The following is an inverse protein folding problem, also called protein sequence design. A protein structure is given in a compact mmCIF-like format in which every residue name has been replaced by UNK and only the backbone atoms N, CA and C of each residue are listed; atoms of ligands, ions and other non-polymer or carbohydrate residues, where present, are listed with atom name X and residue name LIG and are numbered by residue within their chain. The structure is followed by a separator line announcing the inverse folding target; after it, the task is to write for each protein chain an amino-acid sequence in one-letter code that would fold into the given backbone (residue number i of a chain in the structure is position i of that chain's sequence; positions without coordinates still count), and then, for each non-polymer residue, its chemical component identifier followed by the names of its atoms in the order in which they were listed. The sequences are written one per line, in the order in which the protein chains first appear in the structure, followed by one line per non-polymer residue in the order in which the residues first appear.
data_IF_762070872866
#
_entry.id   IF_762070872866
#
_cell.length_a   1.000
_cell.length_b   1.000
_cell.length_c   1.000
_cell.angle_alpha   90.00
_cell.angle_beta   90.00
_cell.angle_gamma   90.00
#
_symmetry.space_group_name_H-M   'P 1'
#
loop_
_entity.id
_entity.type
_entity.pdbx_description
1 polymer ?
#
# COMPACT_ATOMS: atom_id res chain seq x y z
N UNK A 1 20.24 9.22 9.79
CA UNK A 1 20.11 10.48 11.22
C UNK A 1 19.27 9.02 11.80
N UNK A 2 20.10 9.12 13.06
CA UNK A 2 19.69 8.51 14.38
C UNK A 2 18.88 9.33 15.36
N UNK A 3 17.96 9.04 15.99
CA UNK A 3 16.89 9.55 16.75
C UNK A 3 17.48 9.05 18.24
N UNK A 4 17.81 10.00 19.37
CA UNK A 4 18.21 10.43 20.48
C UNK A 4 17.63 9.26 21.44
N UNK A 5 17.86 8.94 22.52
CA UNK A 5 16.75 8.14 23.55
C UNK A 5 15.90 9.45 24.06
N UNK A 6 14.54 9.38 24.21
CA UNK A 6 13.97 10.58 24.60
C UNK A 6 13.91 11.28 23.67
N UNK A 7 13.72 11.79 22.32
CA UNK A 7 13.45 12.20 21.22
C UNK A 7 11.63 13.05 21.31
N UNK A 8 11.13 11.37 21.60
CA UNK A 8 9.97 11.92 21.51
C UNK A 8 9.13 12.91 22.32
N UNK A 9 9.59 12.87 23.77
CA UNK A 9 9.54 13.68 24.97
C UNK A 9 10.10 14.69 25.02
N UNK A 10 11.15 15.11 24.25
CA UNK A 10 12.05 16.47 23.59
C UNK A 10 10.84 16.98 22.84
N UNK A 11 9.91 16.20 21.80
CA UNK A 11 9.51 17.53 20.80
C UNK A 11 8.49 17.59 21.41
N UNK A 12 7.92 17.30 22.71
CA UNK A 12 6.28 17.47 23.33
C UNK A 12 6.94 18.30 24.14
N UNK A 13 8.00 18.78 24.80
CA UNK A 13 8.06 19.95 26.08
C UNK A 13 8.81 20.74 25.11
N UNK A 14 9.16 20.82 23.69
CA UNK A 14 9.50 22.27 22.59
C UNK A 14 8.17 22.98 22.30
N UNK A 15 8.78 24.13 22.01
CA UNK A 15 7.63 24.97 21.63
C UNK A 15 7.22 24.45 20.19
N UNK A 16 6.22 24.76 19.95
CA UNK A 16 5.83 24.05 18.78
C UNK A 16 6.36 24.97 17.35
N UNK A 17 6.53 26.15 17.25
CA UNK A 17 7.90 26.93 16.47
C UNK A 17 9.06 25.78 16.45
N UNK A 18 9.34 25.53 17.35
CA UNK A 18 11.15 24.98 17.31
C UNK A 18 10.50 23.63 16.31
N UNK A 19 9.56 22.72 17.12
CA UNK A 19 9.14 21.67 16.49
C UNK A 19 8.98 21.64 15.08
N UNK A 20 7.74 22.68 14.63
CA UNK A 20 8.04 22.73 13.18
C UNK A 20 9.29 22.90 12.58
N UNK A 21 9.94 23.88 12.73
CA UNK A 21 11.72 24.70 12.10
C UNK A 21 12.69 23.74 11.91
N UNK A 22 12.46 22.54 12.78
CA UNK A 22 13.35 21.46 13.20
C UNK A 22 13.05 20.47 12.20
N UNK A 23 11.64 20.24 12.31
CA UNK A 23 11.14 18.81 11.21
C UNK A 23 11.44 19.69 9.16
N UNK A 24 11.09 20.91 9.12
CA UNK A 24 11.32 21.63 8.28
C UNK A 24 13.00 21.41 7.66
N UNK A 25 13.41 21.81 8.65
CA UNK A 25 14.82 21.42 7.73
C UNK A 25 15.64 20.05 7.99
N UNK A 26 15.22 19.20 8.63
CA UNK A 26 15.65 17.74 8.84
C UNK A 26 14.84 17.65 7.66
N UNK A 27 13.39 17.21 7.11
CA UNK A 27 12.80 16.98 6.31
C UNK A 27 13.44 17.49 4.66
N UNK A 28 13.60 18.84 4.95
CA UNK A 28 14.60 19.23 3.68
C UNK A 28 15.83 18.91 2.89
N UNK A 29 16.90 18.51 4.34
CA UNK A 29 17.88 17.59 3.87
C UNK A 29 18.20 16.40 3.45
N UNK A 30 16.86 15.64 4.55
CA UNK A 30 16.13 14.21 4.03
C UNK A 30 16.06 14.34 2.10
N UNK A 31 14.96 14.99 1.48
CA UNK A 31 14.72 15.22 0.68
C UNK A 31 16.04 15.43 -0.29
N UNK A 32 16.76 16.30 -0.47
CA UNK A 32 17.86 16.50 -1.37
C UNK A 32 19.10 15.14 -0.90
N UNK A 33 18.93 13.93 -0.17
CA UNK A 33 19.64 13.08 0.16
C UNK A 33 19.16 11.95 -0.63
N UNK A 34 17.49 11.98 -1.12
CA UNK A 34 17.13 11.20 -2.15
C UNK A 34 17.23 10.72 -3.58
N UNK A 35 16.98 10.21 -4.26
CA UNK A 35 17.45 9.72 -5.96
C UNK A 35 16.15 10.67 -6.35
N UNK A 36 16.44 11.28 -7.60
CA UNK A 36 15.53 12.31 -8.47
C UNK A 36 14.06 11.20 -8.70
N UNK A 37 14.03 10.11 -8.89
CA UNK A 37 13.00 9.15 -8.53
C UNK A 37 12.27 9.41 -7.84
N UNK A 38 12.97 8.92 -6.37
CA UNK A 38 12.62 8.67 -5.26
C UNK A 38 12.04 10.45 -4.50
N UNK A 39 12.45 11.71 -4.47
CA UNK A 39 11.97 13.09 -4.91
C UNK A 39 10.43 13.27 -5.21
N UNK A 40 10.15 12.81 -6.57
CA UNK A 40 9.35 13.36 -7.25
C UNK A 40 7.72 12.31 -6.46
N UNK A 41 8.18 11.54 -5.87
CA UNK A 41 7.31 10.16 -5.43
C UNK A 41 6.60 10.62 -3.74
N UNK A 42 8.06 11.15 -2.90
CA UNK A 42 8.27 11.78 -1.92
C UNK A 42 7.22 13.22 -1.85
N UNK A 43 7.84 13.89 -3.07
CA UNK A 43 6.98 15.40 -2.97
C UNK A 43 5.44 14.90 -3.43
N UNK A 44 5.05 14.50 -4.79
CA UNK A 44 3.62 14.01 -4.63
C UNK A 44 2.58 13.21 -4.04
N UNK A 45 3.35 12.61 -2.99
CA UNK A 45 2.51 11.93 -1.79
C UNK A 45 1.92 12.85 -0.68
N UNK A 46 3.14 13.23 -0.20
CA UNK A 46 3.36 14.74 0.46
C UNK A 46 2.02 15.87 -0.23
N UNK A 47 1.83 16.06 -1.10
CA UNK A 47 0.69 16.98 -1.26
C UNK A 47 -0.24 16.30 -1.65
N UNK A 48 -0.65 15.06 -1.58
CA UNK A 48 -1.84 14.51 -2.17
C UNK A 48 -2.27 14.15 -0.76
N UNK A 49 -1.55 13.75 0.14
CA UNK A 49 -2.27 13.72 1.38
C UNK A 49 -2.79 14.89 1.67
N UNK A 50 -1.99 16.19 1.78
CA UNK A 50 -2.24 17.62 2.55
C UNK A 50 -3.48 18.20 1.72
N UNK A 51 -4.02 17.78 0.52
CA UNK A 51 -4.93 18.37 -0.54
C UNK A 51 -6.08 17.48 -0.12
N UNK A 52 -5.76 15.75 0.24
CA UNK A 52 -6.95 14.90 0.37
C UNK A 52 -7.60 14.16 1.61
N UNK A 53 -6.47 14.75 2.93
CA UNK A 53 -6.42 14.36 4.23
C UNK A 53 -8.04 14.25 4.90
N UNK A 54 -8.52 15.35 3.89
CA UNK A 54 -9.71 15.93 4.85
C UNK A 54 -11.17 15.34 3.92
N UNK A 55 -10.63 14.13 2.47
CA UNK A 55 -11.85 13.61 2.18
C UNK A 55 -12.15 12.75 2.86
N UNK A 56 -13.53 12.47 2.98
CA UNK A 56 -14.20 11.19 4.21
C UNK A 56 -14.16 9.88 3.89
N UNK A 57 -14.32 9.92 2.38
CA UNK A 57 -13.88 8.52 1.56
C UNK A 57 -13.94 8.52 -0.06
N UNK A 58 -13.75 7.79 -0.84
CA UNK A 58 -14.15 8.03 -2.10
C UNK A 58 -15.32 8.66 -3.03
N UNK A 59 -15.70 8.48 -2.18
CA UNK A 59 -17.39 8.67 -2.59
C UNK A 59 -16.96 10.65 -2.88
N UNK A 60 -16.56 10.84 -2.00
CA UNK A 60 -15.75 12.77 -1.95
C UNK A 60 -15.25 12.71 -3.36
N UNK A 61 -14.95 11.91 -3.66
CA UNK A 61 -13.93 12.37 -5.04
C UNK A 61 -14.93 11.71 -6.53
N UNK A 62 -16.07 11.51 -6.13
CA UNK A 62 -17.36 10.59 -7.23
C UNK A 62 -16.42 9.47 -7.90
N UNK A 63 -16.04 8.40 -6.78
CA UNK A 63 -15.75 7.26 -7.36
C UNK A 63 -16.56 6.39 -6.24
N UNK A 64 -16.34 5.44 -7.08
CA UNK A 64 -17.26 3.69 -5.89
C UNK A 64 -16.23 2.70 -6.23
N UNK A 65 -16.18 1.76 -5.22
CA UNK A 65 -15.04 0.88 -5.39
C UNK A 65 -16.03 -0.39 -4.60
N UNK A 66 -15.42 -1.61 -5.44
CA UNK A 66 -16.13 -2.78 -4.84
C UNK A 66 -14.79 -3.96 -4.36
N UNK A 67 -15.40 -4.56 -3.78
CA UNK A 67 -14.03 -6.03 -3.67
C UNK A 67 -13.72 -6.58 -4.66
N UNK A 68 -12.52 -6.71 -4.63
CA UNK A 68 -12.16 -7.55 -6.65
C UNK A 68 -11.47 -6.14 -7.17
N UNK A 69 -11.90 -4.92 -6.66
CA UNK A 69 -11.31 -4.09 -7.85
C UNK A 69 -9.60 -4.00 -7.85
N UNK A 70 -8.52 -3.71 -8.81
CA UNK A 70 -7.68 -2.89 -8.47
C UNK A 70 -7.82 -1.71 -8.85
N UNK A 71 -7.17 -1.00 -7.64
CA UNK A 71 -6.91 0.80 -7.66
C UNK A 71 -5.59 0.98 -7.72
N UNK A 72 -5.34 2.17 -8.28
CA UNK A 72 -4.11 2.94 -8.53
C UNK A 72 -4.27 3.84 -6.95
N UNK A 73 -3.44 3.57 -6.40
CA UNK A 73 -3.71 4.31 -4.60
C UNK A 73 -2.29 4.88 -4.30
N UNK A 74 -2.69 5.71 -2.90
CA UNK A 74 -1.63 6.51 -2.35
C UNK A 74 -1.64 5.79 -0.98
N UNK A 75 -0.49 5.16 -1.08
CA UNK A 75 -0.11 4.68 0.34
C UNK A 75 0.71 5.16 1.34
N UNK A 76 1.27 6.62 0.74
CA UNK A 76 2.26 7.39 1.78
C UNK A 76 3.64 7.04 1.57
N UNK A 77 4.06 8.07 2.24
CA UNK A 77 5.48 7.42 3.29
C UNK A 77 5.49 6.36 4.08
N UNK A 78 6.28 5.39 3.94
CA UNK A 78 6.37 4.49 4.56
C UNK A 78 8.16 4.00 4.99
N UNK A 79 8.16 3.25 5.94
CA UNK A 79 9.42 2.49 6.31
C UNK A 79 9.93 1.23 5.38
N UNK A 80 10.87 1.12 5.15
CA UNK A 80 11.69 -0.10 4.43
C UNK A 80 10.65 -1.02 4.57
N UNK A 81 10.86 -2.18 3.30
CA UNK A 81 9.90 -3.30 3.11
C UNK A 81 8.45 -3.24 2.96
N UNK A 82 8.18 -1.96 3.37
CA UNK A 82 6.65 -1.66 2.93
C UNK A 82 6.15 -0.80 1.80
N UNK A 83 5.15 -0.83 0.84
CA UNK A 83 4.72 -0.27 -0.39
C UNK A 83 4.32 1.13 0.36
N UNK A 84 4.94 2.27 0.09
CA UNK A 84 4.78 3.66 0.17
C UNK A 84 4.69 4.49 -1.50
N UNK A 85 4.08 5.62 -1.28
CA UNK A 85 3.79 6.46 -2.16
C UNK A 85 3.00 5.99 -3.08
N UNK A 86 2.65 6.01 -4.90
CA UNK A 86 1.24 5.45 -5.53
C UNK A 86 2.01 4.06 -5.53
N UNK A 87 0.72 3.15 -5.40
CA UNK A 87 0.96 1.92 -6.19
C UNK A 87 -0.34 1.09 -6.34
N UNK A 88 -0.26 0.28 -7.09
CA UNK A 88 -1.99 -0.43 -7.33
C UNK A 88 -1.80 -1.46 -5.83
N UNK A 89 -3.58 -1.53 -5.73
CA UNK A 89 -3.50 -2.68 -4.86
C UNK A 89 -4.98 -3.10 -5.02
N UNK A 90 -4.72 -4.58 -4.88
CA UNK A 90 -6.04 -4.99 -5.07
C UNK A 90 -7.06 -4.68 -3.54
N UNK A 91 -8.39 -4.55 -3.70
CA UNK A 91 -9.38 -4.54 -3.14
C UNK A 91 -9.85 -5.78 -2.75
N UNK A 92 -9.23 -6.41 -1.24
CA UNK A 92 -9.75 -7.74 -0.48
C UNK A 92 -11.30 -7.34 0.32
N UNK A 93 -11.21 -6.16 1.08
CA UNK A 93 -12.45 -5.75 1.72
C UNK A 93 -12.81 -4.65 2.07
N UNK A 94 -13.92 -3.94 2.35
CA UNK A 94 -14.24 -2.67 2.37
C UNK A 94 -15.20 -2.41 4.19
N UNK A 95 -14.40 -1.69 4.72
CA UNK A 95 -14.86 -1.50 5.77
C UNK A 95 -15.52 -0.31 6.86
N UNK A 96 -16.00 0.65 6.84
CA UNK A 96 -16.33 1.47 7.40
C UNK A 96 -15.65 2.92 6.50
N UNK A 97 -15.62 2.81 5.34
CA UNK A 97 -14.68 3.90 4.77
C UNK A 97 -13.38 3.78 3.93
N UNK A 98 -13.19 2.34 4.87
CA UNK A 98 -11.25 2.11 4.22
C UNK A 98 -11.52 0.53 3.81
N UNK A 99 -10.61 0.47 3.05
CA UNK A 99 -10.22 -0.54 2.34
C UNK A 99 -9.13 -1.29 2.85
N UNK A 100 -9.59 -2.64 3.04
CA UNK A 100 -8.04 -3.69 2.89
C UNK A 100 -7.44 -3.91 1.74
N UNK A 101 -6.39 -3.90 1.70
CA UNK A 101 -5.91 -3.90 0.08
C UNK A 101 -4.51 -4.16 0.23
N UNK A 102 -4.19 -5.06 -0.80
CA UNK A 102 -2.82 -5.82 -0.88
C UNK A 102 -2.30 -5.13 -2.01
N UNK A 103 -1.05 -4.72 -1.71
CA UNK A 103 -0.29 -4.03 -2.57
C UNK A 103 0.34 -5.17 -3.93
N UNK A 104 0.62 -4.09 -4.98
CA UNK A 104 1.19 -4.31 -6.56
C UNK A 104 2.40 -4.41 -6.56
N UNK A 105 3.14 -5.22 -7.52
CA UNK A 105 4.36 -4.62 -8.31
C UNK A 105 4.30 -5.65 -9.58
N UNK A 106 4.62 -4.81 -10.61
CA UNK A 106 5.21 -5.27 -11.90
C UNK A 106 6.53 -5.69 -12.19
N UNK A 107 7.32 -5.63 -11.29
CA UNK A 107 8.72 -6.01 -11.21
C UNK A 107 8.89 -7.39 -11.95
N UNK A 108 10.07 -7.77 -12.75
CA UNK A 108 9.94 -8.82 -13.35
C UNK A 108 10.83 -10.15 -12.24
N UNK A 109 11.94 -9.28 -12.09
CA UNK A 109 12.36 -9.89 -10.42
C UNK A 109 11.76 -10.81 -9.57
N UNK A 110 10.47 -9.83 -9.21
CA UNK A 110 9.63 -9.90 -7.48
C UNK A 110 8.61 -10.98 -8.30
N UNK A 111 8.13 -10.79 -9.82
CA UNK A 111 7.45 -11.96 -10.53
C UNK A 111 7.69 -13.19 -10.41
N UNK A 112 8.94 -13.50 -10.41
CA UNK A 112 9.57 -14.73 -11.08
C UNK A 112 10.06 -15.40 -9.35
N UNK A 113 9.96 -14.64 -8.46
CA UNK A 113 9.67 -15.26 -7.20
C UNK A 113 8.79 -15.47 -5.88
N UNK A 114 7.50 -15.32 -7.15
CA UNK A 114 6.50 -15.95 -6.77
C UNK A 114 6.20 -16.82 -6.58
N UNK A 115 4.79 -17.31 -5.16
CA UNK A 115 5.22 -18.86 -4.18
C UNK A 115 4.35 -20.04 -6.01
N UNK A 116 3.40 -19.10 -6.23
CA UNK A 116 2.42 -19.94 -7.38
C UNK A 116 3.04 -19.71 -8.87
N UNK A 117 4.13 -19.46 -9.08
CA UNK A 117 4.95 -19.74 -10.59
C UNK A 117 6.26 -20.68 -10.34
N UNK A 118 6.99 -20.54 -8.83
CA UNK A 118 8.06 -20.89 -8.65
C UNK A 118 8.46 -22.06 -7.51
N UNK A 119 8.82 -23.41 -7.67
CA UNK A 119 8.62 -24.24 -6.41
C UNK A 119 9.79 -23.59 -5.33
N UNK A 120 10.43 -22.67 -5.13
CA UNK A 120 10.86 -22.57 -4.12
C UNK A 120 10.86 -20.71 -4.03
N UNK A 121 9.07 -20.46 -4.37
CA UNK A 121 8.66 -19.12 -4.65
C UNK A 121 8.79 -18.47 -2.88
N UNK A 122 8.48 -17.51 -2.67
CA UNK A 122 8.50 -16.59 -1.58
C UNK A 122 7.21 -16.69 -0.90
N UNK A 123 6.79 -17.17 0.15
CA UNK A 123 5.36 -17.27 0.63
C UNK A 123 4.49 -15.98 0.70
N UNK A 124 5.03 -15.04 0.35
CA UNK A 124 4.58 -13.51 0.74
C UNK A 124 4.26 -12.60 -0.81
N UNK A 125 4.73 -13.54 -1.98
CA UNK A 125 4.74 -13.55 -3.18
C UNK A 125 3.34 -14.20 -4.10
N UNK A 126 2.42 -13.62 -4.10
CA UNK A 126 1.56 -14.25 -5.32
C UNK A 126 1.23 -13.71 -6.84
N UNK A 127 1.50 -14.36 -7.60
CA UNK A 127 1.37 -13.65 -9.51
C UNK A 127 -0.03 -14.06 -9.56
N UNK A 128 -0.31 -12.81 -10.35
CA UNK A 128 -1.96 -12.60 -10.43
C UNK A 128 -2.27 -12.42 -12.11
N UNK A 129 -0.79 -12.91 -13.22
CA UNK A 129 -0.81 -12.55 -14.12
C UNK A 129 -1.32 -10.78 -14.54
N UNK A 130 -1.43 -10.92 -15.98
CA UNK A 130 -1.85 -9.65 -16.92
C UNK A 130 -3.61 -9.04 -16.50
N UNK A 131 -3.92 -8.83 -15.40
CA UNK A 131 -5.45 -8.77 -15.38
C UNK A 131 -5.73 -7.71 -16.72
N UNK A 132 -7.39 -7.72 -16.86
CA UNK A 132 -7.54 -6.37 -18.07
C UNK A 132 -8.07 -5.42 -17.28
N UNK A 133 -7.02 -4.32 -18.27
CA UNK A 133 -6.93 -2.84 -17.73
C UNK A 133 -5.68 -2.85 -17.11
N UNK A 134 -4.73 -3.63 -16.60
CA UNK A 134 -3.31 -3.64 -16.51
C UNK A 134 -2.59 -3.12 -17.60
N UNK A 135 -1.76 -2.70 -17.89
CA UNK A 135 -0.61 -2.69 -18.68
C UNK A 135 0.55 -3.54 -18.66
N UNK A 136 1.05 -4.26 -17.59
CA UNK A 136 1.87 -5.37 -16.86
C UNK A 136 0.97 -6.39 -16.50
N UNK A 137 1.72 -7.69 -16.56
CA UNK A 137 1.71 -9.20 -15.60
C UNK A 137 2.70 -8.39 -13.69
N UNK A 138 1.70 -8.83 -12.90
CA UNK A 138 1.60 -8.40 -11.76
C UNK A 138 1.77 -9.42 -10.53
N UNK A 139 2.39 -8.98 -9.43
CA UNK A 139 2.11 -9.98 -8.17
C UNK A 139 2.05 -9.17 -7.30
N UNK A 140 1.61 -9.74 -5.89
CA UNK A 140 0.88 -9.75 -4.44
C UNK A 140 1.90 -9.17 -3.84
N UNK A 141 2.25 -8.48 -2.77
CA UNK A 141 2.86 -8.88 -1.78
C UNK A 141 2.27 -8.79 -0.40
N UNK A 142 1.49 -10.41 -0.17
CA UNK A 142 0.41 -10.79 0.99
C UNK A 142 0.70 -10.28 2.04
N UNK A 143 2.38 -10.31 2.85
CA UNK A 143 2.42 -9.62 3.98
C UNK A 143 2.11 -8.17 3.63
N UNK A 144 2.04 -7.69 3.31
CA UNK A 144 2.04 -6.05 3.10
C UNK A 144 0.54 -5.52 2.93
N UNK A 145 -0.41 -6.60 3.71
CA UNK A 145 -1.57 -5.75 3.38
C UNK A 145 -2.00 -4.84 4.47
N UNK A 146 -2.94 -3.70 4.15
CA UNK A 146 -3.28 -2.84 5.04
C UNK A 146 -4.69 -2.27 5.03
N UNK A 147 -5.29 -1.47 6.01
CA UNK A 147 -6.36 -0.92 5.71
C UNK A 147 -6.02 0.39 5.53
N UNK A 148 -6.49 0.66 4.26
CA UNK A 148 -6.20 2.85 3.66
C UNK A 148 -7.92 2.96 3.78
N UNK A 149 -7.40 4.40 4.17
CA UNK A 149 -8.78 5.07 3.73
C UNK A 149 -9.41 5.39 2.06
N UNK A 150 -10.30 4.87 1.86
CA UNK A 150 -10.76 4.89 0.42
C UNK A 150 -10.73 6.17 -0.54
N UNK A 151 -10.47 7.60 0.07
CA UNK A 151 -10.19 8.36 -0.39
C UNK A 151 -9.00 8.66 -0.90
N UNK A 152 -7.87 7.34 -0.70
CA UNK A 152 -6.43 7.34 -1.11
C UNK A 152 -6.51 6.58 -2.83
N UNK A 153 -7.78 6.42 -3.10
CA UNK A 153 -7.92 5.66 -4.66
C UNK A 153 -7.81 6.72 -5.65
N UNK A 154 -6.55 6.93 -6.38
CA UNK A 154 -6.62 7.66 -7.87
C UNK A 154 -7.17 7.22 -8.55
N UNK A 155 -7.35 6.00 -9.53
CA UNK A 155 -8.36 5.37 -10.41
C UNK A 155 -8.42 4.17 -10.44
N UNK A 156 -9.68 3.03 -10.49
CA UNK A 156 -10.28 2.07 -10.93
C UNK A 156 -9.74 1.25 -12.06
N UNK A 157 -8.76 0.54 -12.49
CA UNK A 157 -8.29 -0.34 -13.54
C UNK A 157 -8.35 -1.75 -13.60
N UNK A 158 -8.91 -2.23 -13.05
CA UNK A 158 -9.08 -3.56 -13.40
C UNK A 158 -9.84 -4.16 -12.23
N UNK A 159 -10.11 -5.77 -12.45
CA UNK A 159 -11.11 -6.28 -11.42
C UNK A 159 -10.76 -7.56 -11.44
N UNK A 160 -10.77 -8.46 -10.47
CA UNK A 160 -10.84 -9.91 -10.21
C UNK A 160 -11.71 -10.54 -9.36
N UNK A 161 -12.72 -11.12 -9.88
CA UNK A 161 -13.89 -11.77 -9.65
C UNK A 161 -14.07 -12.26 -8.39
N UNK A 162 -14.55 -11.59 -7.31
CA UNK A 162 -14.85 -12.00 -6.04
C UNK A 162 -14.97 -13.48 -5.67
N UNK A 163 -15.63 -14.33 -6.46
CA UNK A 163 -15.93 -15.62 -6.07
C UNK A 163 -15.07 -16.42 -7.25
N UNK A 164 -14.01 -15.62 -7.77
CA UNK A 164 -12.51 -16.56 -8.85
C UNK A 164 -12.31 -17.35 -7.77
N UNK A 165 -11.70 -18.80 -8.37
CA UNK A 165 -10.96 -19.12 -7.23
C UNK A 165 -9.30 -18.96 -6.96
N UNK A 166 -9.14 -17.86 -7.75
CA UNK A 166 -7.60 -16.83 -7.49
C UNK A 166 -7.82 -15.96 -6.19
N UNK A 167 -9.30 -15.21 -6.55
CA UNK A 167 -9.27 -14.03 -5.44
C UNK A 167 -9.68 -15.12 -3.99
N UNK A 168 -10.40 -16.42 -3.84
CA UNK A 168 -10.61 -17.09 -2.63
C UNK A 168 -9.15 -17.73 -2.46
N UNK A 169 -8.75 -18.13 -3.19
CA UNK A 169 -6.67 -18.70 -2.44
C UNK A 169 -6.06 -17.35 -2.09
N UNK A 170 -6.06 -16.55 -2.76
CA UNK A 170 -5.59 -15.08 -2.06
C UNK A 170 -6.17 -14.80 -0.69
N UNK A 171 -7.48 -14.71 -0.46
CA UNK A 171 -7.84 -14.39 0.78
C UNK A 171 -7.42 -15.40 1.87
N UNK A 172 -7.52 -16.58 1.25
CA UNK A 172 -7.40 -17.57 2.13
C UNK A 172 -5.83 -17.32 2.62
N UNK A 173 -5.28 -17.22 1.29
CA UNK A 173 -3.21 -17.41 1.73
C UNK A 173 -3.29 -16.18 3.21
N UNK A 174 -3.72 -14.94 2.70
CA UNK A 174 -3.95 -13.89 3.45
C UNK A 174 -4.14 -14.70 5.13
N UNK A 175 -5.35 -15.04 5.10
CA UNK A 175 -5.73 -15.35 6.88
C UNK A 175 -4.78 -16.46 6.94
N UNK A 176 -3.93 -16.90 6.25
CA UNK A 176 -3.18 -18.05 7.11
C UNK A 176 -1.95 -17.96 6.99
N UNK A 177 -1.01 -17.07 5.80
CA UNK A 177 0.09 -16.44 6.73
C UNK A 177 -0.05 -15.51 7.66
N UNK A 178 -0.97 -14.87 7.78
CA UNK A 178 -1.41 -13.82 8.74
C UNK A 178 -1.41 -14.18 10.56
N UNK A 179 -1.90 -15.31 10.22
CA UNK A 179 -2.64 -15.78 12.00
C UNK A 179 -2.30 -17.26 12.07
N UNK A 180 -1.43 -17.92 10.50
CA UNK A 180 -0.93 -19.43 11.03
C UNK A 180 -2.12 -20.44 11.70
N UNK A 181 -3.54 -19.99 10.67
CA UNK A 181 -4.67 -20.92 10.79
C UNK A 181 -4.86 -21.66 9.32
N UNK A 182 -4.87 -23.00 9.60
CA UNK A 182 -5.50 -23.91 8.76
C UNK A 182 -6.90 -23.38 8.18
N UNK A 183 -7.30 -22.77 6.80
CA UNK A 183 -8.37 -22.34 6.51
C UNK A 183 -9.31 -23.73 6.14
N UNK A 184 -10.63 -23.64 7.23
CA UNK A 184 -11.14 -24.71 6.28
C UNK A 184 -12.05 -24.37 5.21
N UNK A 185 -12.27 -25.40 4.34
CA UNK A 185 -12.58 -25.62 2.89
C UNK A 185 -14.36 -25.09 2.96
N UNK A 186 -15.10 -24.70 4.01
CA UNK A 186 -16.53 -24.53 3.87
C UNK A 186 -16.67 -23.31 4.82
N UNK A 187 -16.12 -22.27 4.29
CA UNK A 187 -17.19 -20.81 4.30
C UNK A 187 -17.57 -20.57 3.13
#
# INVERSE_FOLDING_TARGET
MKLEPGWLKKCENRSVNRTVEEYLETYRKYIYLLPPYYIRKECISGLNRMCRQKNWSCESLNMTVSIGDICYMEFGQAFINEAGYQHFGLVMGIFNYKLFVVPMTSNFEIIRQARNINLFGKRHLYYIGKIPGLNKSSVLFLNDCKYVNSARIISINGHIDPSSAMFKEIRNLIIKETFDMEVSDDA
#
